data_IF_040286945308
#
_entry.id   IF_040286945308
#
_cell.length_a   1.000
_cell.length_b   1.000
_cell.length_c   1.000
_cell.angle_alpha   90.00
_cell.angle_beta   90.00
_cell.angle_gamma   90.00
#
_symmetry.space_group_name_H-M   'P 1'
#
loop_
_entity.id
_entity.type
_entity.pdbx_description
1 polymer ?
#
# COMPACT_ATOMS: atom_id res chain seq x y z
N UNK A 1 5.33 35.29 19.07
CA UNK A 1 5.22 34.58 20.05
C UNK A 1 5.29 33.26 19.63
N UNK A 2 6.05 32.46 19.75
CA UNK A 2 5.92 31.22 18.96
C UNK A 2 6.30 30.09 20.27
N UNK A 3 5.65 28.59 20.87
CA UNK A 3 5.41 28.17 21.38
C UNK A 3 6.26 27.11 21.23
N UNK A 4 7.43 26.98 21.49
CA UNK A 4 8.37 25.39 21.16
C UNK A 4 8.02 24.56 22.57
N UNK A 5 6.82 23.47 22.14
CA UNK A 5 7.16 22.35 23.33
C UNK A 5 8.18 21.89 23.48
N UNK A 6 8.45 20.86 24.32
CA UNK A 6 9.83 20.09 24.87
C UNK A 6 9.29 18.81 23.98
N UNK A 7 9.42 18.47 22.85
CA UNK A 7 9.84 17.20 22.01
C UNK A 7 11.27 16.82 21.92
N UNK A 8 11.99 16.44 23.50
CA UNK A 8 13.65 15.97 23.13
C UNK A 8 13.17 14.58 23.03
N UNK A 9 13.14 13.86 21.71
CA UNK A 9 12.40 12.31 21.99
C UNK A 9 14.29 11.58 21.77
N UNK A 10 15.15 11.43 22.43
CA UNK A 10 16.02 10.43 22.83
C UNK A 10 15.26 8.89 21.84
N UNK A 11 15.76 8.80 21.04
CA UNK A 11 15.07 7.41 20.35
C UNK A 11 14.08 7.98 19.45
N UNK A 12 14.57 7.17 18.37
CA UNK A 12 13.87 7.02 16.90
C UNK A 12 12.95 6.46 17.09
N UNK A 13 11.38 6.65 17.22
CA UNK A 13 10.26 6.71 17.43
C UNK A 13 9.91 6.20 15.89
N UNK A 14 9.43 5.14 15.57
CA UNK A 14 9.26 5.11 14.24
C UNK A 14 8.02 5.52 14.06
N UNK A 15 7.50 5.95 13.41
CA UNK A 15 6.29 6.88 13.53
C UNK A 15 4.80 6.28 13.28
N UNK A 16 3.70 6.21 13.43
CA UNK A 16 2.51 5.38 12.87
C UNK A 16 2.97 4.53 11.55
N UNK A 17 2.55 3.34 11.22
CA UNK A 17 1.93 2.90 10.27
C UNK A 17 1.18 3.61 9.80
N UNK A 18 1.33 4.57 8.06
CA UNK A 18 0.46 4.66 7.42
C UNK A 18 -0.12 4.06 6.63
N UNK A 19 -1.80 3.29 6.59
CA UNK A 19 -1.79 2.20 6.01
C UNK A 19 -2.80 2.54 4.89
N UNK A 20 -2.47 1.85 3.45
CA UNK A 20 -3.74 2.40 3.15
C UNK A 20 -4.27 1.20 2.33
N UNK A 21 -5.69 1.07 2.70
CA UNK A 21 -7.02 0.01 2.28
C UNK A 21 -6.82 0.11 0.47
N UNK A 22 -6.34 -1.02 -0.05
CA UNK A 22 -6.80 -1.07 -1.35
C UNK A 22 -8.29 -1.37 -2.22
N UNK A 23 -8.98 -0.80 -2.31
CA UNK A 23 -10.38 -0.93 -2.45
C UNK A 23 -10.33 -2.17 -3.75
N UNK A 24 -9.58 -1.86 -5.05
CA UNK A 24 -9.92 -2.40 -6.54
C UNK A 24 -8.27 -2.99 -6.63
N UNK A 25 -8.54 -3.80 -7.36
CA UNK A 25 -6.66 -4.25 -7.77
C UNK A 25 -7.31 -4.92 -9.14
N UNK A 26 -6.53 -4.52 -10.44
CA UNK A 26 -6.56 -4.61 -11.83
C UNK A 26 -5.05 -5.09 -12.39
N UNK A 27 -4.71 -6.29 -12.42
CA UNK A 27 -3.79 -6.23 -13.28
C UNK A 27 -3.72 -6.55 -14.90
N UNK A 28 -3.51 -5.15 -15.72
CA UNK A 28 -4.39 -5.37 -16.80
C UNK A 28 -3.07 -4.45 -17.95
N UNK A 29 -2.81 -4.00 -19.73
CA UNK A 29 -3.01 -3.61 -19.82
C UNK A 29 -3.48 -1.95 -20.06
N UNK A 30 -4.57 -2.14 -19.64
CA UNK A 30 -5.86 -0.79 -19.58
C UNK A 30 -6.13 -0.28 -18.36
N UNK A 31 -5.36 0.51 -17.80
CA UNK A 31 -5.58 0.90 -16.65
C UNK A 31 -6.80 2.01 -16.15
N UNK A 32 -7.17 2.96 -16.89
CA UNK A 32 -8.33 3.60 -17.27
C UNK A 32 -9.17 3.13 -17.37
N UNK A 33 -9.11 2.05 -18.40
CA UNK A 33 -10.92 1.40 -18.53
C UNK A 33 -11.16 0.39 -17.00
N UNK A 34 -9.87 -0.09 -16.39
CA UNK A 34 -10.29 -0.41 -15.19
C UNK A 34 -10.95 0.37 -13.75
N UNK A 35 -10.08 1.41 -13.80
CA UNK A 35 -10.51 3.03 -13.05
C UNK A 35 -11.99 3.60 -13.46
N UNK A 36 -12.36 3.42 -14.44
CA UNK A 36 -13.42 4.20 -14.96
C UNK A 36 -14.56 3.70 -14.19
N UNK A 37 -15.15 2.63 -13.75
CA UNK A 37 -15.68 2.78 -12.90
C UNK A 37 -15.97 3.02 -11.11
N UNK A 38 -14.48 3.37 -11.03
CA UNK A 38 -14.56 3.60 -9.21
C UNK A 38 -14.59 5.61 -9.72
N UNK A 39 -13.86 5.53 -10.84
CA UNK A 39 -14.03 7.23 -11.51
C UNK A 39 -15.43 8.16 -11.55
N UNK A 40 -16.80 7.43 -12.09
CA UNK A 40 -17.51 7.48 -12.16
C UNK A 40 -18.15 7.58 -10.80
N UNK A 41 -18.34 6.80 -10.03
CA UNK A 41 -18.88 6.50 -8.50
C UNK A 41 -18.17 7.65 -7.82
N UNK A 42 -17.15 7.80 -7.76
CA UNK A 42 -16.46 9.23 -6.91
C UNK A 42 -16.18 10.28 -7.43
N UNK A 43 -16.67 10.83 -8.85
CA UNK A 43 -16.74 12.40 -9.95
C UNK A 43 -15.41 12.31 -10.05
N UNK A 44 -14.05 11.67 -9.49
CA UNK A 44 -12.84 12.02 -10.30
C UNK A 44 -12.53 11.58 -11.73
N UNK A 45 -11.56 11.93 -12.30
CA UNK A 45 -11.22 11.05 -13.77
C UNK A 45 -10.69 9.99 -13.37
N UNK A 46 -10.10 9.45 -14.44
CA UNK A 46 -9.51 8.00 -14.58
C UNK A 46 -8.21 8.15 -13.46
N UNK A 47 -7.48 9.27 -14.40
CA UNK A 47 -6.13 9.15 -14.40
C UNK A 47 -5.83 10.08 -12.72
N UNK A 48 -7.19 10.78 -11.78
CA UNK A 48 -6.95 11.00 -10.93
C UNK A 48 -7.20 9.58 -9.19
N UNK A 49 -8.07 8.63 -10.16
CA UNK A 49 -8.53 7.65 -9.32
C UNK A 49 -7.00 6.68 -9.20
N UNK A 50 -6.35 6.57 -10.44
CA UNK A 50 -4.95 5.62 -10.01
C UNK A 50 -3.80 6.71 -9.72
N UNK A 51 -3.93 7.88 -9.57
CA UNK A 51 -2.90 8.67 -8.46
C UNK A 51 -3.13 7.94 -7.24
N UNK A 52 -3.56 7.64 -6.61
CA UNK A 52 -4.13 7.68 -5.51
C UNK A 52 -3.74 5.68 -4.89
N UNK A 53 -3.77 6.00 -3.30
CA UNK A 53 -3.42 4.45 -3.66
C UNK A 53 -4.49 3.47 -3.06
N UNK A 54 -5.49 3.87 -3.64
CA UNK A 54 -7.00 3.13 -2.96
C UNK A 54 -7.16 1.90 -4.45
N UNK A 55 -6.87 2.59 -5.57
CA UNK A 55 -6.75 1.45 -7.27
C UNK A 55 -5.79 1.40 -7.55
N UNK A 56 -4.96 0.20 -7.24
CA UNK A 56 -3.86 -0.31 -7.96
C UNK A 56 -3.86 -1.44 -9.63
N UNK A 57 -4.45 -0.44 -10.48
CA UNK A 57 -4.41 -1.04 -11.78
C UNK A 57 -3.26 -0.34 -12.60
N UNK A 58 -3.17 -1.87 -13.48
CA UNK A 58 -2.61 -1.50 -14.68
C UNK A 58 -1.19 -2.46 -14.75
N UNK A 59 -0.19 -2.35 -15.68
CA UNK A 59 1.09 -3.30 -15.80
C UNK A 59 1.32 -3.65 -14.20
N UNK A 60 2.26 -5.03 -14.58
CA UNK A 60 3.31 -5.25 -13.52
C UNK A 60 3.76 -4.29 -13.14
N UNK A 61 4.31 -3.37 -13.79
CA UNK A 61 5.28 -2.91 -13.77
C UNK A 61 4.96 -1.63 -13.25
N UNK A 62 3.62 -1.03 -14.02
CA UNK A 62 3.42 0.41 -13.53
C UNK A 62 2.15 -0.10 -12.21
N UNK A 63 2.00 -1.60 -11.71
CA UNK A 63 1.86 -1.33 -10.29
C UNK A 63 3.04 -1.34 -8.99
N UNK A 64 3.84 -2.36 -9.65
CA UNK A 64 4.80 -1.39 -8.46
C UNK A 64 5.77 -0.43 -8.96
N UNK A 65 5.60 0.36 -9.73
CA UNK A 65 5.70 1.95 -9.78
C UNK A 65 4.78 2.81 -8.74
N UNK A 66 3.93 2.40 -8.84
CA UNK A 66 2.40 3.37 -8.18
C UNK A 66 2.35 3.48 -7.06
N UNK A 67 2.43 1.84 -6.50
CA UNK A 67 3.14 1.56 -4.35
C UNK A 67 4.86 2.45 -4.41
N UNK A 68 5.97 2.30 -5.12
CA UNK A 68 6.81 3.01 -5.06
C UNK A 68 6.35 4.36 -4.83
N UNK A 69 5.87 4.56 -5.47
CA UNK A 69 5.54 6.25 -5.94
C UNK A 69 4.60 6.90 -4.68
N UNK A 70 3.42 5.73 -4.54
CA UNK A 70 2.63 6.53 -2.98
C UNK A 70 3.80 6.34 -1.85
N UNK A 71 4.44 5.34 -1.66
CA UNK A 71 5.24 4.94 -0.76
C UNK A 71 6.52 6.60 -0.34
N UNK A 72 6.40 7.33 -1.87
CA UNK A 72 7.62 8.17 -1.49
C UNK A 72 6.64 9.78 -1.58
N UNK A 73 5.97 9.91 -1.74
CA UNK A 73 4.85 10.62 -1.80
C UNK A 73 3.90 10.99 -0.82
N UNK A 74 3.37 10.09 -0.19
CA UNK A 74 2.56 10.33 0.88
C UNK A 74 3.18 9.36 2.39
N UNK A 75 4.01 8.72 2.41
CA UNK A 75 4.68 8.27 3.45
C UNK A 75 3.83 6.67 3.93
N UNK A 76 3.33 6.43 3.04
CA UNK A 76 2.50 5.05 3.15
C UNK A 76 3.40 3.59 3.54
N UNK A 77 3.07 3.10 4.31
CA UNK A 77 4.27 1.97 4.84
C UNK A 77 3.01 0.76 4.55
N UNK A 78 2.01 0.59 4.42
CA UNK A 78 1.47 -0.57 4.59
C UNK A 78 0.47 -0.63 3.41
N UNK A 79 0.40 -1.45 2.88
CA UNK A 79 -0.72 -1.79 1.55
C UNK A 79 -1.75 -2.74 1.63
N UNK A 80 -3.24 -3.07 2.23
CA UNK A 80 -3.67 -4.36 2.66
C UNK A 80 -4.83 -3.88 1.09
N UNK A 81 -4.90 -5.61 0.64
CA UNK A 81 -6.21 -5.76 -0.52
C UNK A 81 -6.85 -6.72 0.38
N UNK A 82 -8.03 -6.75 -0.67
CA UNK A 82 -9.18 -7.74 -0.39
C UNK A 82 -8.72 -9.04 -1.18
N UNK A 83 -9.50 -9.94 -0.30
CA UNK A 83 -9.04 -11.45 -0.31
C UNK A 83 -8.92 -11.85 -1.89
N UNK A 84 -10.56 -11.15 -2.58
CA UNK A 84 -10.25 -11.80 -4.13
C UNK A 84 -8.86 -11.27 -4.98
N UNK A 85 -7.96 -10.12 -4.29
CA UNK A 85 -6.94 -9.70 -5.45
C UNK A 85 -5.72 -10.10 -5.01
N UNK A 86 -5.57 -11.13 -4.05
CA UNK A 86 -4.07 -12.00 -3.68
C UNK A 86 -3.82 -12.38 -4.52
N UNK A 87 -4.66 -13.57 -5.13
CA UNK A 87 -4.39 -14.46 -6.62
C UNK A 87 -3.64 -13.05 -7.77
N UNK A 88 -4.20 -12.00 -8.29
CA UNK A 88 -3.90 -11.36 -8.53
C UNK A 88 -2.36 -10.79 -8.87
N UNK A 89 -2.45 -10.67 -7.43
CA UNK A 89 -1.30 -10.01 -6.54
C UNK A 89 0.28 -10.91 -6.61
N UNK A 90 0.06 -12.42 -6.48
CA UNK A 90 0.64 -13.22 -6.37
C UNK A 90 2.08 -13.40 -6.68
N UNK A 91 1.61 -12.92 -8.22
CA UNK A 91 3.18 -12.91 -8.86
C UNK A 91 4.27 -11.61 -8.36
N UNK A 92 3.32 -10.36 -8.24
CA UNK A 92 4.21 -9.11 -7.84
C UNK A 92 4.17 -9.28 -6.95
N UNK A 93 4.37 -10.29 -5.87
CA UNK A 93 5.17 -10.01 -4.19
C UNK A 93 6.26 -10.32 -4.04
N UNK A 94 7.41 -11.21 -4.72
CA UNK A 94 8.52 -10.84 -4.64
C UNK A 94 8.93 -9.58 -5.35
N UNK A 95 8.62 -8.52 -6.29
CA UNK A 95 9.26 -7.34 -6.83
C UNK A 95 8.52 -6.42 -5.41
N UNK A 96 6.96 -6.51 -5.12
CA UNK A 96 6.84 -5.48 -3.88
C UNK A 96 7.46 -5.73 -2.33
N UNK A 97 8.03 -6.12 -2.36
CA UNK A 97 8.79 -7.23 -1.18
C UNK A 97 10.03 -6.69 -1.22
N UNK A 98 10.24 -6.89 -2.55
CA UNK A 98 11.88 -5.99 -3.30
C UNK A 98 11.83 -4.28 -2.34
N UNK A 99 10.88 -3.50 -2.57
CA UNK A 99 10.75 -2.47 -2.37
C UNK A 99 11.04 -1.74 -0.81
N UNK A 100 10.36 -2.80 -0.07
CA UNK A 100 10.72 -2.49 1.81
C UNK A 100 11.75 -2.76 1.96
N UNK A 101 12.31 -3.15 1.59
CA UNK A 101 13.73 -3.39 1.89
C UNK A 101 13.87 -4.76 3.28
N UNK A 102 15.50 -5.33 3.01
CA UNK A 102 15.24 -6.35 3.72
C UNK A 102 14.90 -6.31 5.24
N UNK A 103 14.53 -5.50 5.58
CA UNK A 103 14.06 -4.69 7.53
C UNK A 103 12.18 -5.22 7.24
N UNK A 104 11.60 -5.43 5.90
CA UNK A 104 10.43 -6.24 6.00
C UNK A 104 10.04 -7.58 6.31
N UNK A 105 10.60 -8.30 5.95
CA UNK A 105 10.32 -9.99 5.83
C UNK A 105 10.83 -10.21 7.23
N UNK A 106 11.46 -9.74 8.14
CA UNK A 106 11.95 -10.29 9.26
C UNK A 106 10.99 -10.10 10.40
N UNK A 107 9.59 -9.39 9.85
CA UNK A 107 8.81 -8.92 10.64
C UNK A 107 7.31 -9.42 10.34
N UNK A 108 7.59 -10.12 8.94
CA UNK A 108 6.71 -11.24 8.77
C UNK A 108 6.06 -12.30 9.32
N UNK A 109 7.66 -12.87 9.39
CA UNK A 109 8.04 -14.24 10.07
C UNK A 109 8.14 -14.07 11.74
N UNK A 110 8.04 -13.26 12.29
CA UNK A 110 7.21 -13.51 13.94
C UNK A 110 5.63 -12.82 13.59
N UNK A 111 4.83 -12.82 12.97
CA UNK A 111 3.68 -12.44 13.33
C UNK A 111 2.61 -13.56 13.01
N UNK A 112 3.30 -14.21 11.98
CA UNK A 112 2.70 -15.67 11.32
C UNK A 112 2.58 -16.56 12.78
N UNK A 113 3.47 -16.86 13.47
CA UNK A 113 3.39 -17.21 15.29
C UNK A 113 2.66 -16.80 15.96
N UNK A 114 2.26 -15.50 16.16
CA UNK A 114 0.93 -14.88 16.92
C UNK A 114 -0.18 -14.86 16.24
N UNK A 115 -0.55 -15.22 15.06
CA UNK A 115 -1.97 -15.49 15.08
C UNK A 115 -2.84 -16.76 15.34
N UNK A 116 -1.80 -18.11 15.52
CA UNK A 116 -2.15 -19.44 15.53
C UNK A 116 -2.35 -19.01 17.62
N UNK A 117 -2.05 -17.97 18.27
CA UNK A 117 -2.30 -18.20 19.51
C UNK A 117 -3.35 -17.25 20.07
N UNK A 118 -4.41 -17.23 19.09
CA UNK A 118 -5.19 -16.19 19.25
C UNK A 118 -6.94 -17.41 18.98
N UNK A 119 -7.15 -18.23 18.90
CA UNK A 119 -8.37 -19.15 18.79
C UNK A 119 -8.49 -19.62 20.53
N UNK A 120 -9.66 -18.63 21.15
CA UNK A 120 -10.06 -19.69 22.49
C UNK A 120 -11.70 -19.00 21.80
#
# INVERSE_FOLDING_TARGET
MLIRGPFTSSGVKKGPFLTALVQHVAVTDDAEAAAAGTAAETGLTPAEVLATPFVLAGTPDEIVAAVAGHRRRWGVTRFVVRAGAVEALAPLLPRLAGLAGLAGLAGLAEKELDFEHTRK
#
